data_IF_046793160746
#
_entry.id   IF_046793160746
#
_cell.length_a   1.000
_cell.length_b   1.000
_cell.length_c   1.000
_cell.angle_alpha   90.00
_cell.angle_beta   90.00
_cell.angle_gamma   90.00
#
_symmetry.space_group_name_H-M   'P 1'
#
loop_
_entity.id
_entity.type
_entity.pdbx_description
1 polymer ?
#
# COMPACT_ATOMS: atom_id res chain seq x y z
N UNK A 1 3.15 -33.43 -17.24
CA UNK A 1 1.99 -34.36 -17.90
C UNK A 1 0.70 -34.31 -16.55
N UNK A 2 -0.41 -34.11 -16.81
CA UNK A 2 -1.72 -33.88 -15.63
C UNK A 2 -2.53 -35.51 -15.85
N UNK A 3 -1.90 -35.96 -14.79
CA UNK A 3 -2.76 -37.52 -15.04
C UNK A 3 -4.47 -37.21 -14.47
N UNK A 4 -5.02 -37.88 -15.82
CA UNK A 4 -6.71 -38.01 -15.61
C UNK A 4 -7.19 -38.14 -14.36
N UNK A 5 -7.17 -37.36 -13.71
CA UNK A 5 -7.72 -37.23 -11.74
C UNK A 5 -9.25 -37.94 -11.95
N UNK A 6 -9.28 -39.10 -11.66
CA UNK A 6 -10.68 -39.61 -11.13
C UNK A 6 -11.67 -38.74 -10.50
N UNK A 7 -12.83 -38.19 -11.27
CA UNK A 7 -13.96 -37.04 -10.87
C UNK A 7 -14.68 -37.56 -9.55
N UNK A 8 -14.36 -37.37 -8.32
CA UNK A 8 -15.27 -37.95 -7.06
C UNK A 8 -16.82 -37.56 -7.04
N UNK A 9 -18.14 -38.25 -6.54
CA UNK A 9 -18.68 -37.42 -6.44
C UNK A 9 -18.83 -37.03 -5.00
N UNK A 10 -19.44 -35.68 -4.53
CA UNK A 10 -19.94 -34.78 -3.40
C UNK A 10 -21.31 -35.10 -3.29
N UNK A 11 -21.62 -35.58 -1.70
CA UNK A 11 -22.83 -35.19 -1.48
C UNK A 11 -23.46 -34.11 -1.21
N UNK A 12 -24.35 -33.92 -1.35
CA UNK A 12 -25.39 -32.76 -1.23
C UNK A 12 -26.29 -32.72 0.11
N UNK A 13 -26.01 -31.68 0.92
CA UNK A 13 -27.00 -31.53 2.67
C UNK A 13 -27.54 -30.04 2.23
N UNK A 14 -28.89 -30.84 2.91
CA UNK A 14 -30.38 -30.27 3.18
C UNK A 14 -29.51 -28.94 4.23
N UNK A 15 -30.42 -28.01 4.44
CA UNK A 15 -30.32 -26.70 5.72
C UNK A 15 -30.63 -27.62 7.29
N UNK A 16 -31.00 -28.85 7.40
CA UNK A 16 -30.84 -29.59 8.46
C UNK A 16 -29.66 -30.79 8.24
N UNK A 17 -28.61 -30.50 7.57
CA UNK A 17 -27.85 -30.95 7.95
C UNK A 17 -27.74 -32.41 7.35
N UNK A 18 -29.07 -32.83 6.72
CA UNK A 18 -29.28 -34.08 5.95
C UNK A 18 -28.67 -34.67 4.63
N UNK A 19 -27.99 -35.12 4.56
CA UNK A 19 -28.16 -35.82 2.83
C UNK A 19 -29.29 -36.18 2.00
N UNK A 20 -29.16 -34.93 0.66
CA UNK A 20 -30.18 -35.07 0.16
C UNK A 20 -29.59 -36.87 -1.32
N UNK A 21 -30.94 -37.68 -0.44
CA UNK A 21 -30.66 -38.93 -1.55
C UNK A 21 -30.69 -38.50 -2.74
N UNK A 22 -30.00 -39.39 -3.44
CA UNK A 22 -30.25 -39.39 -5.05
C UNK A 22 -29.64 -37.87 -5.60
N UNK A 23 -28.93 -36.85 -4.64
CA UNK A 23 -28.53 -35.87 -5.42
C UNK A 23 -26.86 -35.52 -5.00
N UNK A 24 -26.19 -36.07 -6.25
CA UNK A 24 -25.01 -36.02 -5.75
C UNK A 24 -23.89 -35.38 -7.09
N UNK A 25 -22.94 -34.31 -6.97
CA UNK A 25 -22.43 -33.39 -7.96
C UNK A 25 -20.99 -34.42 -8.18
N UNK A 26 -20.72 -34.29 -9.22
CA UNK A 26 -19.46 -34.26 -9.53
C UNK A 26 -18.24 -32.86 -9.30
N UNK A 27 -17.06 -33.69 -8.54
CA UNK A 27 -15.76 -32.04 -8.05
C UNK A 27 -15.62 -31.74 -9.26
N UNK A 28 -15.92 -30.52 -9.27
CA UNK A 28 -15.04 -29.16 -10.47
C UNK A 28 -14.13 -29.66 -10.14
N UNK A 29 -13.16 -29.56 -11.67
CA UNK A 29 -11.82 -30.26 -12.00
C UNK A 29 -10.86 -28.58 -11.14
N UNK A 30 -11.52 -27.66 -10.47
CA UNK A 30 -10.95 -27.09 -10.03
C UNK A 30 -10.19 -27.10 -8.77
N UNK A 31 -11.32 -27.71 -7.58
CA UNK A 31 -10.66 -28.38 -6.59
C UNK A 31 -9.63 -29.33 -6.39
N UNK A 32 -8.85 -29.71 -8.02
CA UNK A 32 -7.77 -30.48 -8.32
C UNK A 32 -6.60 -29.85 -8.62
N UNK A 33 -6.60 -28.24 -8.98
CA UNK A 33 -5.94 -28.07 -9.17
C UNK A 33 -4.57 -27.92 -7.86
N UNK A 34 -3.34 -27.83 -8.47
CA UNK A 34 -2.68 -27.74 -7.27
C UNK A 34 -2.06 -26.26 -6.41
N UNK A 35 -1.88 -26.38 -5.20
CA UNK A 35 -1.82 -25.35 -4.61
C UNK A 35 -0.33 -24.94 -4.41
N UNK A 36 -0.58 -23.61 -4.39
CA UNK A 36 0.15 -22.49 -5.22
C UNK A 36 0.99 -21.40 -4.11
N UNK A 37 1.15 -21.88 -2.34
CA UNK A 37 0.84 -20.43 -2.15
C UNK A 37 1.94 -19.61 -2.07
N UNK A 38 2.92 -19.73 -2.78
CA UNK A 38 3.34 -18.93 -3.63
C UNK A 38 2.93 -17.23 -4.49
N UNK A 39 2.31 -18.40 -5.45
CA UNK A 39 1.58 -17.76 -6.32
C UNK A 39 0.30 -16.92 -5.67
N UNK A 40 -0.51 -17.42 -4.80
CA UNK A 40 -1.53 -16.62 -4.17
C UNK A 40 -1.21 -15.39 -3.14
N UNK A 41 -0.01 -15.57 -2.11
CA UNK A 41 0.45 -14.67 -1.77
C UNK A 41 0.62 -13.13 -2.42
N UNK A 42 1.42 -13.76 -3.26
CA UNK A 42 1.83 -12.78 -4.48
C UNK A 42 1.04 -11.97 -4.73
N UNK A 43 -0.28 -12.47 -5.39
CA UNK A 43 -1.49 -12.22 -6.27
C UNK A 43 -2.11 -11.28 -5.04
N UNK A 44 -2.55 -11.80 -3.78
CA UNK A 44 -2.99 -11.18 -2.83
C UNK A 44 -2.60 -9.89 -2.77
N UNK A 45 -1.43 -9.71 -2.34
CA UNK A 45 -0.26 -8.76 -2.27
C UNK A 45 -0.81 -7.19 -3.16
N UNK A 46 -0.39 -7.39 -4.65
CA UNK A 46 -0.70 -6.76 -5.39
C UNK A 46 -2.16 -6.15 -5.50
N UNK A 47 -3.10 -7.12 -5.29
CA UNK A 47 -4.67 -6.47 -5.39
C UNK A 47 -5.11 -6.00 -4.09
N UNK A 48 -4.43 -6.58 -3.18
CA UNK A 48 -4.68 -5.52 -1.82
C UNK A 48 -4.04 -4.12 -1.93
N UNK A 49 -3.07 -3.60 -2.92
CA UNK A 49 -2.02 -2.17 -2.93
C UNK A 49 -3.05 -1.57 -3.77
N UNK A 50 -4.33 -1.76 -4.93
CA UNK A 50 -4.92 -1.20 -5.64
C UNK A 50 -6.19 -0.83 -5.17
N UNK A 51 -6.67 -0.94 -3.71
CA UNK A 51 -7.52 -0.43 -3.43
C UNK A 51 -7.29 1.02 -2.42
N UNK A 52 -6.12 1.00 -2.22
CA UNK A 52 -5.64 2.40 -1.53
C UNK A 52 -5.58 3.53 -2.46
N UNK A 53 -6.15 4.53 -1.08
CA UNK A 53 -6.46 5.99 -2.14
C UNK A 53 -4.86 6.60 -2.10
N UNK A 54 -4.68 7.23 -2.94
CA UNK A 54 -2.99 8.42 -2.78
C UNK A 54 -3.24 8.79 -2.15
N UNK A 55 -2.57 9.28 -1.31
CA UNK A 55 -2.46 10.56 -0.48
C UNK A 55 -0.76 11.17 -0.38
N UNK A 56 -0.89 12.47 0.35
CA UNK A 56 0.23 13.54 -0.22
C UNK A 56 0.42 14.77 0.80
N UNK A 57 1.42 14.89 1.25
CA UNK A 57 1.81 16.27 1.89
C UNK A 57 1.60 17.31 1.28
N UNK A 58 0.78 18.58 1.63
CA UNK A 58 0.95 19.55 0.77
C UNK A 58 2.32 20.18 0.00
N UNK A 59 2.54 20.58 -1.20
CA UNK A 59 3.35 20.86 -1.82
C UNK A 59 4.14 21.76 -1.24
N UNK A 60 3.23 23.29 -1.05
CA UNK A 60 3.94 24.14 0.35
C UNK A 60 3.90 24.37 1.26
N UNK A 61 4.34 22.95 2.36
CA UNK A 61 3.94 22.91 3.64
C UNK A 61 5.49 23.08 3.81
N UNK A 62 5.54 23.71 4.93
CA UNK A 62 7.30 24.01 5.45
C UNK A 62 7.59 25.19 4.49
N UNK A 63 7.40 25.81 3.49
CA UNK A 63 7.56 26.32 2.37
C UNK A 63 6.98 27.80 2.32
N UNK A 64 5.81 28.15 3.47
CA UNK A 64 5.28 29.75 3.49
C UNK A 64 5.86 30.60 4.09
N UNK A 65 7.00 30.35 4.84
CA UNK A 65 7.74 30.96 5.73
C UNK A 65 9.07 31.98 5.40
N UNK A 66 9.04 33.08 5.17
CA UNK A 66 9.89 33.55 4.95
C UNK A 66 11.31 33.56 5.79
N UNK A 67 12.29 33.09 5.24
CA UNK A 67 13.82 32.87 6.28
C UNK A 67 14.69 33.04 5.31
N UNK A 68 15.86 33.04 5.89
CA UNK A 68 17.41 32.74 5.27
C UNK A 68 18.01 32.74 6.64
N UNK A 69 19.26 32.17 6.21
CA UNK A 69 20.98 31.35 7.06
C UNK A 69 21.00 32.96 7.57
N UNK A 70 21.27 33.10 8.32
CA UNK A 70 22.51 34.56 9.23
C UNK A 70 23.91 34.14 8.84
N UNK A 71 24.65 33.21 7.99
CA UNK A 71 25.51 32.62 7.62
C UNK A 71 26.78 32.42 9.06
N UNK A 72 27.99 32.79 8.70
CA UNK A 72 28.86 32.41 10.04
C UNK A 72 29.20 33.48 10.84
N UNK A 73 29.94 33.32 12.08
CA UNK A 73 30.21 34.06 13.25
C UNK A 73 29.56 34.81 13.74
N UNK A 74 28.22 33.68 13.66
CA UNK A 74 27.22 33.41 15.28
C UNK A 74 27.52 32.29 15.87
N UNK A 75 27.27 32.14 17.35
CA UNK A 75 27.33 30.77 17.94
C UNK A 75 25.92 29.78 17.69
N UNK A 76 25.93 29.90 16.73
CA UNK A 76 24.44 29.57 15.83
C UNK A 76 24.52 28.63 14.84
N UNK A 77 23.97 27.36 14.68
CA UNK A 77 24.01 27.10 13.09
C UNK A 77 23.40 27.71 12.08
N UNK A 78 24.38 27.20 10.83
CA UNK A 78 23.60 27.84 9.23
C UNK A 78 22.51 27.51 8.61
N UNK A 79 21.35 27.20 9.78
CA UNK A 79 20.30 26.96 8.72
C UNK A 79 19.25 28.23 8.72
N UNK A 80 18.53 28.09 7.85
CA UNK A 80 17.04 29.39 7.74
C UNK A 80 16.84 29.57 8.98
N UNK A 81 16.32 31.20 8.81
CA UNK A 81 15.98 31.66 9.82
C UNK A 81 14.76 32.42 9.67
N UNK A 82 13.70 32.48 10.43
CA UNK A 82 12.44 33.35 10.10
C UNK A 82 12.87 34.71 10.51
N UNK A 83 12.94 35.78 9.72
CA UNK A 83 12.85 37.08 9.20
C UNK A 83 11.97 37.88 10.30
N UNK A 84 12.47 39.06 10.85
CA UNK A 84 11.63 39.79 11.98
C UNK A 84 11.70 39.86 13.53
N UNK A 85 11.11 40.40 14.18
CA UNK A 85 11.18 40.22 15.41
C UNK A 85 9.61 40.36 16.43
N UNK A 86 10.20 40.44 17.55
CA UNK A 86 8.80 40.66 18.62
C UNK A 86 7.86 39.53 18.21
N UNK A 87 8.38 38.51 17.90
CA UNK A 87 6.95 37.28 17.80
C UNK A 87 8.24 36.11 18.41
N UNK A 88 7.67 34.90 19.26
CA UNK A 88 8.51 33.94 19.67
C UNK A 88 8.34 32.84 18.07
N UNK A 89 8.12 33.26 17.51
CA UNK A 89 8.50 32.32 16.07
C UNK A 89 9.75 33.05 15.42
N UNK A 90 10.26 34.48 15.44
CA UNK A 90 11.34 35.53 14.81
C UNK A 90 12.73 34.55 15.23
N UNK A 91 13.33 34.02 14.53
CA UNK A 91 15.09 33.84 14.68
C UNK A 91 15.02 32.03 15.13
N UNK A 92 13.62 31.38 15.09
CA UNK A 92 13.70 30.36 14.84
C UNK A 92 14.01 29.21 13.68
N UNK A 93 14.47 28.45 13.70
CA UNK A 93 14.51 27.26 12.32
C UNK A 93 14.00 27.39 11.26
N UNK A 94 13.64 27.16 10.00
CA UNK A 94 12.91 27.06 9.13
C UNK A 94 12.96 26.07 7.94
N UNK A 95 12.38 25.78 6.56
CA UNK A 95 13.17 25.05 5.59
C UNK A 95 13.34 23.29 6.11
N UNK A 96 14.61 23.19 6.83
CA UNK A 96 14.73 22.22 6.89
C UNK A 96 14.77 20.98 8.16
N UNK A 97 14.14 20.03 6.95
CA UNK A 97 13.84 18.66 7.56
C UNK A 97 14.07 18.62 9.00
N UNK A 98 15.00 18.60 9.74
CA UNK A 98 15.38 18.86 10.95
C UNK A 98 14.44 19.90 11.91
N UNK A 99 14.53 21.08 11.46
CA UNK A 99 13.30 21.98 11.72
C UNK A 99 12.20 21.75 12.24
N UNK A 100 11.48 22.14 13.47
CA UNK A 100 9.93 22.28 14.16
C UNK A 100 9.34 23.10 12.85
N UNK A 101 8.02 22.83 12.57
CA UNK A 101 7.50 23.27 11.31
C UNK A 101 8.68 23.64 9.88
N UNK A 102 9.53 23.11 9.49
CA UNK A 102 10.27 22.76 7.95
C UNK A 102 9.35 22.09 7.52
N UNK A 103 10.34 21.77 6.52
CA UNK A 103 9.36 20.73 5.36
C UNK A 103 10.38 19.76 5.12
N UNK A 104 9.89 18.57 5.20
CA UNK A 104 10.06 16.61 5.20
C UNK A 104 11.00 16.59 4.23
N UNK A 105 12.25 15.85 4.01
CA UNK A 105 12.87 15.40 3.12
C UNK A 105 12.16 14.59 2.44
N UNK A 106 12.03 14.28 1.03
CA UNK A 106 11.41 13.77 0.26
C UNK A 106 9.87 13.20 0.07
N UNK A 107 9.03 14.60 0.73
CA UNK A 107 7.68 14.59 0.86
C UNK A 107 6.51 13.34 0.17
N UNK A 108 6.19 12.49 0.71
CA UNK A 108 4.63 12.28 -0.30
C UNK A 108 4.48 12.73 -1.18
N UNK A 109 4.16 11.77 -2.42
CA UNK A 109 3.69 12.46 -3.83
C UNK A 109 2.57 12.01 -4.33
N UNK A 110 1.69 12.58 -5.00
CA UNK A 110 0.21 12.04 -5.08
C UNK A 110 0.73 11.23 -6.34
N UNK A 111 1.40 11.32 -7.35
CA UNK A 111 1.94 10.67 -8.42
C UNK A 111 3.04 9.01 -8.21
N UNK A 112 2.95 8.69 -6.89
CA UNK A 112 3.47 7.49 -5.93
C UNK A 112 2.75 6.39 -6.78
N UNK A 113 3.29 5.64 -7.29
CA UNK A 113 3.01 3.68 -7.52
C UNK A 113 2.21 3.32 -6.99
N UNK A 114 1.03 3.47 -6.79
CA UNK A 114 -0.18 2.72 -5.37
C UNK A 114 -0.67 1.73 -6.55
N UNK A 115 -1.37 1.33 -7.72
CA UNK A 115 -1.68 0.20 -8.22
C UNK A 115 -0.57 -0.58 -9.02
N UNK A 116 -1.23 -1.88 -8.59
CA UNK A 116 -0.25 -3.02 -9.49
C UNK A 116 -1.01 -3.65 -10.52
N UNK A 117 -0.35 -3.61 -12.09
CA UNK A 117 -1.35 -5.04 -12.39
C UNK A 117 -0.61 -5.81 -12.19
N UNK A 118 -1.72 -7.17 -12.36
CA UNK A 118 -1.33 -8.36 -12.41
C UNK A 118 -1.58 -9.44 -13.37
N UNK A 119 -0.80 -10.17 -13.86
CA UNK A 119 -1.25 -10.83 -15.08
C UNK A 119 -2.58 -11.21 -15.03
N UNK A 120 -3.32 -11.42 -15.71
CA UNK A 120 -5.06 -12.15 -16.02
C UNK A 120 -4.76 -13.95 -15.42
N UNK A 121 -3.55 -14.62 -16.29
CA UNK A 121 -3.06 -15.63 -15.89
C UNK A 121 -3.07 -16.27 -14.76
N UNK A 122 -1.58 -15.33 -13.84
CA UNK A 122 -1.59 -15.38 -12.43
C UNK A 122 -2.95 -15.15 -11.43
N UNK A 123 -3.89 -14.39 -11.87
CA UNK A 123 -4.85 -13.97 -11.02
C UNK A 123 -5.55 -15.04 -11.31
N UNK A 124 -5.88 -15.73 -12.54
CA UNK A 124 -6.89 -16.93 -12.76
C UNK A 124 -5.92 -18.38 -12.26
N UNK A 125 -5.57 -18.04 -11.91
CA UNK A 125 -4.14 -19.54 -11.46
C UNK A 125 -4.11 -19.62 -9.79
N UNK A 126 -4.49 -17.95 -9.52
CA UNK A 126 -4.52 -17.98 -7.99
C UNK A 126 -5.89 -18.07 -7.13
N UNK A 127 -6.87 -18.31 -8.27
CA UNK A 127 -8.12 -18.49 -7.77
C UNK A 127 -8.44 -19.91 -7.69
N UNK A 128 -8.26 -20.59 -8.71
CA UNK A 128 -7.97 -21.85 -9.04
C UNK A 128 -7.71 -22.97 -7.60
#
# INVERSE_FOLDING_TARGET
>A
MSLSTARPLISVYNEKSEVVKETSIALPAVFKAPIRPDVVNFVHQQVSMNHRQPYSVSDKAGHQTSAESWGTGRAVARIPRVRGGGTHRSGQGAFGNMCGGGRMFAPTKPWRRWPRRVNVNQRRYALA
#
